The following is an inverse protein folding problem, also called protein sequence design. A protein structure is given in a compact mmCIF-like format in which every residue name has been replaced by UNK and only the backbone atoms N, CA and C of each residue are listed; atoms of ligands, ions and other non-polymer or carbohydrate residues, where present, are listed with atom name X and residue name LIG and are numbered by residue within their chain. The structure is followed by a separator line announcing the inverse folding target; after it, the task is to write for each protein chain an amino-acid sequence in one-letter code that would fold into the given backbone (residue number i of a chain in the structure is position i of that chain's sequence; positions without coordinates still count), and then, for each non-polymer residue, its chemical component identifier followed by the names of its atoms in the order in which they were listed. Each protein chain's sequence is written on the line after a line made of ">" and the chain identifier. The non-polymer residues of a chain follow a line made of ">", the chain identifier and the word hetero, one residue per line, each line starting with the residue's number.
data_IF_900806828046
#
_entry.id   IF_900806828046
#
_cell.length_a   1.000
_cell.length_b   1.000
_cell.length_c   1.000
_cell.angle_alpha   90.00
_cell.angle_beta   90.00
_cell.angle_gamma   90.00
#
_symmetry.space_group_name_H-M   'P 1'
#
loop_
_entity.id
_entity.type
_entity.pdbx_description
1 polymer ?
#
# COMPACT_ATOMS: atom_id res chain seq x y z
N UNK A 1 -0.27 -15.93 7.80
CA UNK A 1 -1.55 -15.86 6.69
C UNK A 1 -1.41 -14.84 6.77
N UNK A 2 -1.18 -14.32 5.02
CA UNK A 2 -1.51 -12.97 4.61
C UNK A 2 -2.72 -12.97 4.83
N UNK A 3 -3.34 -11.49 5.29
CA UNK A 3 -4.63 -10.54 5.21
C UNK A 3 -4.37 -9.69 4.16
N UNK A 4 -5.95 -9.39 3.37
CA UNK A 4 -5.91 -8.54 2.10
C UNK A 4 -7.10 -8.06 2.64
N UNK A 5 -7.44 -6.36 2.88
CA UNK A 5 -8.94 -6.04 2.98
C UNK A 5 -9.10 -5.03 1.63
N UNK A 6 -10.30 -5.25 1.28
CA UNK A 6 -11.04 -4.59 0.52
C UNK A 6 -11.97 -3.15 1.27
N UNK A 7 -11.12 -1.71 1.48
CA UNK A 7 -12.38 -0.57 1.65
C UNK A 7 -12.73 0.09 0.41
N UNK A 8 -14.24 0.28 0.54
CA UNK A 8 -14.85 1.15 -0.78
C UNK A 8 -15.57 2.26 0.18
N UNK A 9 -14.80 3.48 -0.72
CA UNK A 9 -15.37 4.76 0.00
C UNK A 9 -16.44 5.55 -0.89
N UNK A 10 -17.11 6.38 -0.80
CA UNK A 10 -17.92 7.19 -1.67
C UNK A 10 -17.34 8.59 -1.58
N UNK A 11 -17.51 9.10 -2.10
CA UNK A 11 -17.18 10.36 -2.15
C UNK A 11 -18.04 11.48 -2.80
N UNK A 12 -18.35 12.75 -1.71
CA UNK A 12 -19.42 13.62 -1.68
C UNK A 12 -19.51 14.40 -3.64
N UNK A 13 -17.64 14.41 -3.73
CA UNK A 13 -17.86 15.04 -5.15
C UNK A 13 -16.20 14.12 -5.51
N UNK A 14 -16.34 14.21 -7.44
CA UNK A 14 -15.29 13.46 -7.85
C UNK A 14 -13.75 13.71 -8.17
N UNK A 15 -13.85 15.06 -7.32
CA UNK A 15 -12.11 15.87 -7.02
C UNK A 15 -11.74 15.65 -5.66
N UNK A 16 -10.17 15.10 -5.36
CA UNK A 16 -8.72 15.00 -4.84
C UNK A 16 -7.97 15.91 -5.25
N UNK A 17 -7.21 16.21 -4.04
CA UNK A 17 -5.95 16.91 -4.04
C UNK A 17 -4.81 15.83 -5.22
N UNK A 18 -3.61 16.03 -5.62
CA UNK A 18 -2.82 15.21 -6.25
C UNK A 18 -2.26 14.61 -5.47
N UNK A 19 -1.98 14.61 -3.87
CA UNK A 19 -1.00 14.53 -2.76
C UNK A 19 -2.17 13.11 -2.23
N UNK A 20 -3.39 12.63 -2.77
CA UNK A 20 -4.61 12.07 -1.71
C UNK A 20 -3.69 11.27 -0.99
N UNK A 21 -2.77 10.58 -1.25
CA UNK A 21 -2.22 9.22 -0.34
C UNK A 21 -2.01 10.06 1.04
N UNK A 22 -1.83 11.26 1.67
CA UNK A 22 -1.90 11.62 2.51
C UNK A 22 -3.18 11.50 3.20
N UNK A 23 -4.66 11.68 2.62
CA UNK A 23 -5.70 11.23 3.01
C UNK A 23 -5.78 9.77 3.81
N UNK A 24 -5.49 9.06 2.73
CA UNK A 24 -5.14 7.78 3.17
C UNK A 24 -4.57 7.42 4.68
N UNK A 25 -3.29 8.21 4.62
CA UNK A 25 -2.59 7.89 5.59
C UNK A 25 -3.28 8.84 6.68
N UNK A 26 -3.79 9.55 6.44
CA UNK A 26 -4.45 10.10 7.95
C UNK A 26 -5.74 9.60 8.52
N UNK A 27 -6.41 9.34 7.24
CA UNK A 27 -7.49 7.88 7.70
C UNK A 27 -6.83 6.95 8.61
N UNK A 28 -5.95 5.93 8.10
CA UNK A 28 -5.41 5.37 8.73
C UNK A 28 -4.57 5.50 9.96
N UNK A 29 -4.52 6.71 10.31
CA UNK A 29 -4.05 7.09 11.71
C UNK A 29 -4.93 7.42 12.58
N UNK A 30 -6.10 7.96 11.90
CA UNK A 30 -7.23 7.88 12.81
C UNK A 30 -7.81 7.09 12.96
N UNK A 31 -8.23 5.93 12.44
CA UNK A 31 -8.37 4.69 12.27
C UNK A 31 -7.96 4.07 13.58
N UNK A 32 -6.41 3.81 14.34
CA UNK A 32 -6.15 3.33 14.93
C UNK A 32 -6.15 4.24 15.96
N UNK A 33 -6.36 5.25 16.03
CA UNK A 33 -6.34 6.30 17.55
C UNK A 33 -7.58 6.06 18.05
N UNK A 34 -8.52 5.35 17.11
CA UNK A 34 -10.26 5.23 17.41
C UNK A 34 -10.30 4.22 18.53
N UNK A 35 -9.48 3.16 18.62
CA UNK A 35 -9.34 2.01 19.15
C UNK A 35 -8.22 2.19 19.93
N UNK A 36 -8.63 1.31 21.25
CA UNK A 36 -8.02 0.90 22.29
C UNK A 36 -6.82 1.78 22.74
N UNK A 37 -7.69 3.31 22.99
CA UNK A 37 -7.43 4.00 23.47
C UNK A 37 -6.29 4.83 22.72
N UNK A 38 -5.49 4.69 21.59
CA UNK A 38 -4.98 5.41 20.63
C UNK A 38 -3.41 3.68 20.87
N UNK A 39 -3.41 3.24 21.72
CA UNK A 39 -2.60 1.96 21.42
C UNK A 39 -1.87 1.37 20.24
N UNK A 40 -2.51 1.72 19.43
CA UNK A 40 -2.29 1.12 17.80
C UNK A 40 -1.67 2.31 17.17
N UNK A 41 -2.38 3.43 17.20
CA UNK A 41 -1.34 4.57 16.42
C UNK A 41 -0.46 4.15 16.98
N UNK A 42 0.28 4.11 18.48
CA UNK A 42 1.73 4.71 19.09
C UNK A 42 2.50 3.75 17.86
N UNK A 43 1.72 1.75 18.41
CA UNK A 43 2.53 0.60 17.72
C UNK A 43 2.94 1.28 16.36
N UNK A 44 2.22 1.61 15.65
CA UNK A 44 2.28 1.22 14.43
C UNK A 44 3.37 3.18 13.59
N UNK A 45 3.31 4.18 14.51
CA UNK A 45 3.68 5.36 14.07
C UNK A 45 4.69 5.82 14.74
N UNK A 46 4.76 5.85 16.14
CA UNK A 46 6.09 5.97 17.29
C UNK A 46 7.40 5.12 16.86
N UNK A 47 7.24 3.80 16.68
CA UNK A 47 8.01 3.05 16.30
C UNK A 47 8.99 3.36 14.96
N UNK A 48 10.43 2.56 15.39
CA UNK A 48 10.69 3.03 14.29
C UNK A 48 11.14 1.69 13.17
N UNK A 49 10.47 1.02 13.60
CA UNK A 49 9.89 -0.46 13.31
C UNK A 49 9.34 -0.25 11.73
N UNK A 50 9.90 -1.16 10.80
CA UNK A 50 9.05 -1.07 9.62
C UNK A 50 8.18 -1.96 9.55
N UNK A 51 7.17 -0.78 8.95
CA UNK A 51 5.80 -1.60 8.93
C UNK A 51 5.40 -2.35 8.00
N UNK A 52 4.84 -3.64 9.02
CA UNK A 52 4.40 -4.74 8.04
C UNK A 52 3.13 -4.85 7.30
N UNK A 53 2.47 -3.42 7.01
CA UNK A 53 1.67 -3.43 5.81
C UNK A 53 1.62 -2.86 4.18
N UNK A 54 1.24 -2.75 3.73
CA UNK A 54 1.16 -2.07 2.34
C UNK A 54 -0.35 -1.83 2.25
N UNK A 55 -0.43 -0.28 1.32
CA UNK A 55 -1.80 -0.06 0.59
C UNK A 55 -2.13 0.22 -1.34
N UNK A 56 -2.61 -0.24 -1.73
CA UNK A 56 -3.10 0.48 -3.31
C UNK A 56 -4.36 0.99 -3.12
N UNK A 57 -4.23 2.49 -3.66
CA UNK A 57 -5.24 2.99 -3.98
C UNK A 57 -6.43 3.06 -5.80
N UNK A 58 -6.99 2.41 -5.72
CA UNK A 58 -8.08 2.55 -7.20
C UNK A 58 -8.62 3.21 -7.27
N UNK A 59 -8.33 4.59 -7.91
CA UNK A 59 -8.74 5.97 -8.42
C UNK A 59 -9.75 5.23 -9.79
N UNK A 60 -11.04 5.44 -10.02
CA UNK A 60 -11.50 5.07 -11.22
C UNK A 60 -11.07 5.81 -12.20
N UNK A 61 -10.44 5.83 -13.40
CA UNK A 61 -10.76 6.30 -14.55
C UNK A 61 -9.93 8.20 -14.37
N UNK A 62 -9.02 8.41 -13.63
CA UNK A 62 -8.74 9.01 -13.00
C UNK A 62 -7.83 10.72 -14.53
N UNK A 63 -8.18 11.67 -14.18
CA UNK A 63 -7.91 12.63 -14.76
C UNK A 63 -6.72 13.22 -14.38
N UNK A 64 -5.52 13.83 -14.37
CA UNK A 64 -4.38 14.19 -13.56
C UNK A 64 -4.42 15.75 -13.91
N UNK A 65 -4.85 16.34 -12.81
CA UNK A 65 -4.23 18.01 -13.32
C UNK A 65 -2.63 18.39 -12.10
N UNK A 66 -2.44 19.45 -12.40
CA UNK A 66 -1.42 20.21 -11.34
C UNK A 66 -1.46 19.73 -10.23
N UNK A 67 -2.75 20.20 -10.13
CA UNK A 67 -3.13 20.54 -8.44
C UNK A 67 -4.26 19.41 -7.97
N UNK A 68 -5.11 19.14 -8.48
CA UNK A 68 -6.42 17.94 -8.55
C UNK A 68 -6.42 16.66 -9.58
N UNK A 69 -6.88 15.88 -9.25
CA UNK A 69 -7.32 14.70 -9.64
C UNK A 69 -9.41 14.16 -9.79
N UNK A 70 -9.33 14.65 -11.22
CA UNK A 70 -11.01 14.54 -11.52
C UNK A 70 -11.36 12.59 -11.71
N UNK A 71 -11.75 12.58 -10.80
CA UNK A 71 -12.49 11.16 -10.89
C UNK A 71 -13.82 10.55 -12.22
N UNK A 72 -13.79 9.58 -12.33
CA UNK A 72 -14.99 9.28 -13.30
C UNK A 72 -16.03 9.11 -12.32
N UNK A 73 -15.82 8.65 -11.15
CA UNK A 73 -16.90 7.84 -10.20
C UNK A 73 -17.01 8.37 -8.86
N UNK A 74 -17.85 8.82 -8.51
CA UNK A 74 -18.11 9.64 -6.83
C UNK A 74 -17.62 8.27 -5.48
N UNK A 75 -16.54 7.15 -6.17
CA UNK A 75 -16.03 6.02 -4.98
C UNK A 75 -14.87 6.15 -5.59
N UNK A 76 -13.68 5.85 -4.38
CA UNK A 76 -12.48 5.24 -5.04
C UNK A 76 -11.83 3.76 -3.97
N UNK A 77 -11.22 2.85 -3.99
CA UNK A 77 -11.51 1.39 -3.61
C UNK A 77 -9.64 1.57 -2.67
N UNK A 78 -9.63 1.20 -1.65
CA UNK A 78 -7.99 0.70 -1.20
C UNK A 78 -8.02 -0.55 -0.98
N UNK A 79 -6.76 -0.94 -1.42
CA UNK A 79 -6.47 -2.65 -1.18
C UNK A 79 -5.33 -2.49 0.15
N UNK A 80 -6.11 -2.81 0.72
CA UNK A 80 -4.69 -2.91 2.32
C UNK A 80 -4.59 -4.68 2.55
N UNK A 81 -3.09 -4.52 2.67
CA UNK A 81 -2.50 -6.27 2.82
C UNK A 81 -1.21 -6.48 3.75
N UNK A 82 -1.44 -6.81 4.48
CA UNK A 82 -0.31 -7.51 5.16
C UNK A 82 -0.18 -8.90 5.72
N UNK A 83 1.14 -8.94 5.71
CA UNK A 83 1.90 -10.78 5.95
C UNK A 83 1.65 -11.21 7.89
N UNK A 84 1.12 -10.12 8.23
CA UNK A 84 0.93 -10.30 9.45
C UNK A 84 -0.43 -10.51 9.92
N UNK A 85 -1.00 -11.57 10.14
CA UNK A 85 -2.56 -11.97 11.16
C UNK A 85 -3.07 -10.82 11.95
N UNK A 86 -2.04 -10.83 12.89
CA UNK A 86 -2.46 -9.98 13.39
C UNK A 86 -3.14 -8.33 13.20
N UNK A 87 -1.52 -7.68 12.62
CA UNK A 87 -1.92 -6.45 12.12
C UNK A 87 -3.19 -6.40 11.36
N UNK A 88 -3.33 -7.04 10.54
CA UNK A 88 -4.86 -7.83 9.80
C UNK A 88 -6.29 -7.53 10.68
N UNK A 89 -6.17 -8.28 11.98
CA UNK A 89 -6.96 -8.00 12.95
C UNK A 89 -7.75 -6.65 13.21
N UNK A 90 -6.37 -6.08 13.84
CA UNK A 90 -6.58 -4.39 14.02
C UNK A 90 -7.19 -3.32 13.12
N UNK A 91 -6.08 -3.81 12.00
CA UNK A 91 -6.43 -2.63 11.19
C UNK A 91 -8.38 -3.01 10.29
N UNK A 92 -8.60 -3.91 10.64
CA UNK A 92 -9.92 -4.73 10.02
C UNK A 92 -10.87 -4.23 10.99
N UNK A 93 -10.66 -4.30 12.13
CA UNK A 93 -11.57 -3.72 13.18
C UNK A 93 -11.73 -2.14 13.22
N UNK A 94 -10.19 -1.80 13.54
CA UNK A 94 -9.74 -0.41 13.47
C UNK A 94 -11.09 0.84 11.65
N UNK A 95 -10.98 -0.03 10.49
CA UNK A 95 -12.03 0.11 9.93
C UNK A 95 -13.23 -0.08 9.75
N UNK A 96 -13.50 -0.99 10.35
CA UNK A 96 -15.18 -1.24 10.41
C UNK A 96 -15.57 -0.62 11.65
N UNK A 97 -14.81 0.50 12.94
CA UNK A 97 -15.48 1.26 13.46
C UNK A 97 -15.44 2.59 12.65
N UNK A 98 -14.95 2.83 11.73
CA UNK A 98 -15.05 4.01 11.05
C UNK A 98 -15.96 4.00 9.55
N UNK A 99 -16.74 2.64 9.32
CA UNK A 99 -17.51 2.61 8.78
C UNK A 99 -18.79 3.75 8.85
N UNK A 100 -19.22 4.13 7.49
CA UNK A 100 -20.44 5.13 7.26
C UNK A 100 -19.87 6.85 7.96
N UNK A 101 -19.23 6.77 8.85
CA UNK A 101 -18.46 8.05 9.70
C UNK A 101 -18.43 9.03 8.87
N UNK A 102 -18.57 10.25 8.39
CA UNK A 102 -18.05 11.17 7.38
C UNK A 102 -16.55 11.99 7.88
N UNK A 103 -15.59 11.83 6.55
CA UNK A 103 -14.24 12.10 6.85
C UNK A 103 -14.17 13.31 5.87
N UNK A 104 -13.73 14.34 6.50
CA UNK A 104 -13.64 15.61 5.54
C UNK A 104 -12.24 15.22 5.21
N UNK A 105 -12.42 15.82 3.44
CA UNK A 105 -11.56 15.71 2.71
C UNK A 105 -11.16 17.30 2.17
N UNK A 106 -10.29 17.53 1.36
CA UNK A 106 -9.81 19.08 1.18
C UNK A 106 -10.58 19.06 -0.37
N UNK A 107 -10.78 20.32 -1.08
CA UNK A 107 -11.27 20.38 -2.28
C UNK A 107 -12.84 20.75 -1.72
N UNK A 108 -13.09 20.79 -0.24
CA UNK A 108 -14.78 20.90 0.05
C UNK A 108 -15.41 19.45 -0.35
N UNK A 109 -14.32 18.73 -0.23
CA UNK A 109 -15.32 17.22 -0.45
C UNK A 109 -15.03 16.46 0.87
N UNK A 110 -15.99 15.30 1.02
CA UNK A 110 -16.23 14.31 1.93
C UNK A 110 -16.07 13.05 1.65
N UNK A 111 -15.57 12.46 2.64
CA UNK A 111 -15.69 10.37 2.19
C UNK A 111 -15.80 10.03 3.33
N UNK A 112 -16.57 8.98 2.94
CA UNK A 112 -16.91 8.05 3.73
C UNK A 112 -17.26 6.60 3.36
N UNK A 113 -16.03 5.71 4.31
CA UNK A 113 -15.98 4.14 4.31
C UNK A 113 -17.33 3.48 4.07
N UNK A 114 -18.35 3.39 3.03
CA UNK A 114 -19.32 2.31 2.58
C UNK A 114 -19.06 0.67 3.04
N UNK A 115 -17.63 0.38 2.42
CA UNK A 115 -17.71 -1.29 2.51
C UNK A 115 -16.01 -1.17 3.16
N UNK A 116 -16.24 -2.74 3.80
CA UNK A 116 -14.96 -3.54 4.28
C UNK A 116 -15.24 -4.70 4.08
N UNK A 117 -14.51 -5.67 3.42
CA UNK A 117 -14.69 -6.68 2.95
C UNK A 117 -13.13 -7.41 2.86
N UNK A 118 -12.65 -8.71 3.59
CA UNK A 118 -11.88 -9.65 3.54
C UNK A 118 -11.78 -10.11 2.01
N UNK A 119 -10.40 -10.25 1.18
CA UNK A 119 -10.72 -10.38 0.14
C UNK A 119 -9.82 -11.70 0.37
N UNK A 120 -9.88 -12.87 -0.48
CA UNK A 120 -9.77 -14.70 -0.17
C UNK A 120 -8.37 -14.49 -0.82
N UNK A 121 -7.43 -14.65 -0.40
CA UNK A 121 -5.80 -15.74 -1.04
C UNK A 121 -6.63 -16.42 -1.82
N UNK A 122 -5.39 -15.98 -2.91
CA UNK A 122 -5.18 -17.13 -3.91
C UNK A 122 -4.01 -18.26 -3.85
N UNK A 123 -4.61 -19.10 -3.76
CA UNK A 123 -3.22 -20.04 -3.61
C UNK A 123 -2.53 -20.09 -5.12
N UNK A 124 -1.38 -20.60 -4.81
CA UNK A 124 -0.28 -20.36 -5.94
C UNK A 124 0.30 -21.78 -5.78
N UNK A 125 -0.15 -22.76 -6.88
CA UNK A 125 0.15 -23.83 -6.84
C UNK A 125 1.33 -24.48 -7.42
N UNK A 126 1.63 -22.91 -8.46
CA UNK A 126 2.52 -23.37 -9.72
C UNK A 126 3.84 -22.67 -9.30
N UNK A 127 5.03 -22.85 -10.17
CA UNK A 127 6.46 -22.64 -9.27
C UNK A 127 6.86 -21.26 -10.07
N UNK A 128 5.74 -20.61 -11.08
CA UNK A 128 5.88 -19.13 -11.56
C UNK A 128 4.31 -18.75 -11.51
N UNK A 129 4.50 -17.24 -11.43
CA UNK A 129 3.23 -16.54 -11.80
C UNK A 129 3.35 -15.31 -12.25
N UNK A 130 2.44 -14.61 -12.81
CA UNK A 130 2.30 -13.38 -13.07
C UNK A 130 1.72 -12.43 -12.35
N UNK A 131 2.30 -11.10 -11.79
CA UNK A 131 1.49 -10.11 -10.52
C UNK A 131 1.11 -8.74 -10.92
N UNK A 132 0.27 -8.70 -10.83
CA UNK A 132 0.54 -6.97 -11.85
C UNK A 132 0.57 -6.30 -10.25
N UNK A 133 1.36 -5.61 -10.06
CA UNK A 133 1.68 -4.51 -9.28
C UNK A 133 -0.59 -3.42 -8.74
N UNK A 134 -0.45 -3.37 -7.96
CA UNK A 134 -1.59 -2.61 -7.50
C UNK A 134 -0.88 -0.88 -7.02
N UNK A 135 0.55 -1.00 -6.56
CA UNK A 135 1.33 0.24 -6.63
C UNK A 135 2.39 0.35 -7.33
N UNK A 136 2.79 1.49 -7.34
CA UNK A 136 4.43 1.11 -7.92
C UNK A 136 5.25 0.35 -6.79
N UNK A 137 6.11 0.01 -7.62
CA UNK A 137 7.52 -1.36 -6.89
C UNK A 137 7.98 0.25 -6.81
N UNK A 138 8.73 0.45 -5.56
CA UNK A 138 9.85 1.10 -5.48
C UNK A 138 10.99 0.35 -4.48
N UNK A 139 11.71 0.36 -5.82
CA UNK A 139 13.39 -0.66 -5.06
C UNK A 139 14.27 0.62 -4.56
N UNK A 140 14.63 0.26 -3.55
CA UNK A 140 15.89 1.99 -3.01
C UNK A 140 16.69 1.17 -2.96
N UNK A 141 18.18 1.69 -3.14
CA UNK A 141 19.58 1.41 -2.18
C UNK A 141 19.42 2.46 -1.59
N UNK A 142 20.30 2.01 -0.31
CA UNK A 142 20.68 2.87 1.08
C UNK A 142 21.86 2.94 1.32
N UNK A 143 22.76 3.97 0.40
CA UNK A 143 24.44 3.92 0.65
C UNK A 143 24.41 4.18 1.80
N UNK A 144 25.11 3.39 3.46
CA UNK A 144 25.15 3.60 4.36
C UNK A 144 26.53 4.61 4.69
N UNK A 145 27.51 5.33 3.44
CA UNK A 145 28.82 5.68 3.53
C UNK A 145 28.42 7.33 3.66
N UNK A 146 27.38 8.20 3.02
CA UNK A 146 26.75 9.37 2.74
C UNK A 146 25.20 9.51 2.61
N UNK A 147 24.71 8.30 3.50
CA UNK A 147 23.07 8.52 3.74
C UNK A 147 22.13 8.59 2.92
N UNK A 148 22.53 8.54 1.67
CA UNK A 148 21.83 8.98 0.74
C UNK A 148 21.12 7.69 0.25
N UNK A 149 19.79 7.93 -0.36
CA UNK A 149 19.13 6.87 -0.84
C UNK A 149 19.06 6.95 -2.79
N UNK A 150 19.18 5.78 -3.35
CA UNK A 150 19.17 5.92 -5.29
C UNK A 150 18.36 5.00 -5.26
N UNK A 151 17.04 5.72 -6.02
CA UNK A 151 16.09 4.99 -6.49
C UNK A 151 16.19 4.13 -7.84
N UNK A 152 15.89 3.21 -7.58
CA UNK A 152 15.85 1.88 -9.31
C UNK A 152 14.99 2.09 -9.96
N UNK A 153 14.89 2.71 -11.08
CA UNK A 153 14.14 2.63 -12.72
C UNK A 153 13.97 1.12 -13.23
N UNK A 154 12.53 1.06 -13.53
CA UNK A 154 12.73 -0.01 -14.35
C UNK A 154 13.32 -0.09 -16.02
N UNK A 155 13.72 1.31 -16.03
CA UNK A 155 14.73 1.58 -17.28
C UNK A 155 16.15 1.67 -17.20
N UNK A 156 16.61 0.91 -15.80
CA UNK A 156 17.72 0.80 -15.54
C UNK A 156 18.45 -0.92 -16.31
N UNK A 157 19.13 -1.20 -16.87
CA UNK A 157 19.76 -2.40 -17.00
C UNK A 157 20.09 -3.20 -16.08
N UNK A 158 20.30 -2.79 -14.81
CA UNK A 158 20.53 -3.46 -13.31
C UNK A 158 19.56 -4.17 -12.69
N UNK A 159 18.47 -3.29 -13.38
CA UNK A 159 17.06 -3.26 -12.21
C UNK A 159 16.62 -4.73 -11.85
N UNK A 160 16.57 -5.85 -12.74
CA UNK A 160 16.10 -7.07 -12.51
C UNK A 160 17.12 -7.54 -11.09
N UNK A 161 18.56 -7.65 -11.30
CA UNK A 161 19.27 -8.15 -10.27
C UNK A 161 19.26 -7.44 -8.59
N UNK A 162 19.06 -6.19 -9.13
CA UNK A 162 18.87 -4.65 -7.55
C UNK A 162 17.63 -5.41 -7.30
N UNK A 163 16.61 -5.87 -7.99
CA UNK A 163 15.28 -6.00 -7.04
C UNK A 163 15.21 -7.26 -6.90
N UNK A 164 15.33 -8.50 -7.23
CA UNK A 164 15.98 -9.78 -7.15
C UNK A 164 16.47 -10.03 -5.34
N UNK A 165 17.76 -9.21 -5.30
CA UNK A 165 18.93 -8.98 -4.20
C UNK A 165 18.02 -8.05 -3.16
N UNK A 166 17.13 -6.91 -3.14
CA UNK A 166 16.17 -5.91 -2.79
C UNK A 166 15.62 -7.45 -1.75
N UNK A 167 14.33 -7.82 -3.21
CA UNK A 167 13.31 -8.84 -2.63
C UNK A 167 13.83 -9.69 -1.83
N UNK A 168 14.67 -10.45 -1.80
CA UNK A 168 15.38 -12.03 -1.66
C UNK A 168 16.06 -11.32 -0.03
N UNK A 169 16.49 -10.44 0.19
CA UNK A 169 16.73 -9.47 1.60
C UNK A 169 15.61 -9.67 2.60
N UNK A 170 14.58 -8.76 2.03
CA UNK A 170 13.12 -9.00 2.32
C UNK A 170 12.24 -9.83 3.14
N UNK A 171 12.71 -11.05 2.30
CA UNK A 171 11.78 -12.47 2.44
C UNK A 171 12.66 -13.12 3.50
N UNK A 172 14.25 -12.92 3.79
CA UNK A 172 15.11 -13.39 4.90
C UNK A 172 14.45 -12.57 5.98
N UNK A 173 14.45 -11.56 5.97
CA UNK A 173 13.99 -10.61 7.17
C UNK A 173 12.44 -10.80 7.69
N UNK A 174 11.17 -11.32 6.43
CA UNK A 174 10.49 -11.91 6.70
C UNK A 174 9.83 -13.39 7.49
N UNK A 175 11.42 -13.76 7.49
CA UNK A 175 11.62 -15.19 8.24
C UNK A 175 11.53 -16.71 7.28
N UNK A 176 11.39 -15.96 5.88
CA UNK A 176 11.66 -17.34 5.12
C UNK A 176 12.96 -17.92 5.04
N UNK A 177 13.40 -19.27 5.02
CA UNK A 177 14.53 -19.82 4.77
C UNK A 177 15.39 -19.39 3.36
N UNK A 178 16.57 -19.02 3.55
CA UNK A 178 17.28 -18.76 2.63
C UNK A 178 17.53 -19.41 1.45
N UNK A 179 17.41 -20.96 1.78
CA UNK A 179 17.39 -22.06 0.74
C UNK A 179 16.44 -22.26 0.01
N UNK A 180 15.34 -21.98 0.46
CA UNK A 180 13.65 -21.81 -0.32
C UNK A 180 13.84 -20.64 -1.48
N UNK A 181 14.21 -19.37 -0.91
CA UNK A 181 14.32 -18.38 -1.67
C UNK A 181 15.53 -18.10 -3.01
N UNK A 182 16.62 -18.91 -2.64
CA UNK A 182 17.74 -19.05 -3.65
C UNK A 182 17.68 -18.99 -4.93
N UNK A 183 16.90 -19.46 -5.35
CA UNK A 183 16.10 -19.70 -6.45
C UNK A 183 15.14 -18.79 -7.53
N UNK A 184 15.17 -18.27 -6.13
CA UNK A 184 13.99 -16.71 -6.91
C UNK A 184 13.94 -15.93 -8.00
N UNK A 185 12.87 -15.82 -8.88
CA UNK A 185 13.65 -14.85 -9.86
C UNK A 185 12.21 -13.76 -10.08
N UNK A 186 12.88 -12.80 -10.32
CA UNK A 186 11.68 -11.72 -10.50
C UNK A 186 12.23 -11.21 -12.00
N UNK A 187 11.09 -10.95 -13.27
CA UNK A 187 11.62 -10.15 -14.23
C UNK A 187 10.10 -9.15 -14.59
N UNK A 188 10.94 -7.83 -14.91
CA UNK A 188 9.18 -6.81 -15.31
C UNK A 188 8.74 -7.57 -16.85
N UNK A 189 7.60 -7.36 -16.65
CA UNK A 189 6.94 -6.80 -17.90
C UNK A 189 6.03 -6.45 -18.07
N UNK A 190 5.95 -5.74 -19.27
CA UNK A 190 5.26 -4.53 -19.47
C UNK A 190 5.54 -3.41 -19.15
N UNK A 191 6.51 -3.25 -17.56
CA UNK A 191 6.82 -2.45 -17.22
C UNK A 191 7.07 -0.85 -17.48
N UNK A 192 6.41 0.16 -16.40
CA UNK A 192 6.41 1.99 -17.08
C UNK A 192 7.18 2.28 -15.69
N UNK A 193 7.23 3.14 -16.06
CA UNK A 193 8.00 3.88 -14.81
C UNK A 193 7.01 5.02 -14.79
N UNK A 194 6.59 4.69 -13.39
CA UNK A 194 5.69 5.64 -12.72
C UNK A 194 6.65 6.74 -11.65
N UNK A 195 6.01 7.72 -11.81
CA UNK A 195 6.51 9.14 -11.27
C UNK A 195 5.63 9.14 -9.80
N UNK A 196 6.22 8.70 -8.80
CA UNK A 196 4.83 9.08 -7.62
C UNK A 196 5.09 10.55 -6.73
N UNK A 197 4.05 11.33 -6.41
CA UNK A 197 4.25 13.29 -5.64
C UNK A 197 3.84 12.67 -4.68
#
# INVERSE_FOLDING_TARGET
>A
VNMKILLRFYLQNNKLPIDYRRIMLSFFKRSLSDIAEGKYYEKYYFTPERRNFTFAVNLPMPKFSKTEIQLGKNQLNITFSTPDYNTGCIFMSAFIKQKDKPIPAPLGNEMKLVSVNLVPEKNVTSSSAVVKMLSPLCIRLHKAENNSDKYISVANPDFTEIAKQVIKEQLVESGFDEKLISNFEIKPLNAKKTVVY
#
